data_IF_112996824805
#
_entry.id   IF_112996824805
#
_cell.length_a   1.000
_cell.length_b   1.000
_cell.length_c   1.000
_cell.angle_alpha   90.00
_cell.angle_beta   90.00
_cell.angle_gamma   90.00
#
_symmetry.space_group_name_H-M   'P 1'
#
loop_
_entity.id
_entity.type
_entity.pdbx_description
1 polymer ?
#
# COMPACT_ATOMS: atom_id res chain seq x y z
N UNK A 1 -18.27 -6.73 1.41
CA UNK A 1 -17.91 -5.60 1.45
C UNK A 1 -17.62 -4.67 0.68
N UNK A 2 -17.49 -3.45 1.40
CA UNK A 2 -17.39 -2.25 0.76
C UNK A 2 -15.83 -1.76 0.35
N UNK A 3 -15.24 -1.31 -0.89
CA UNK A 3 -13.63 -0.43 -1.43
C UNK A 3 -14.24 0.95 -1.45
N UNK A 4 -13.49 1.46 -0.05
CA UNK A 4 -13.88 3.25 -0.40
C UNK A 4 -12.73 3.89 0.00
N UNK A 5 -12.30 5.34 -0.15
CA UNK A 5 -11.17 5.78 -0.71
C UNK A 5 -10.56 6.06 1.27
N UNK A 6 -9.74 6.00 1.58
CA UNK A 6 -8.93 5.90 3.08
C UNK A 6 -8.70 7.35 3.37
N UNK A 7 -9.79 7.36 4.72
CA UNK A 7 -9.33 8.78 4.93
C UNK A 7 -8.63 8.75 6.70
N UNK A 8 -8.08 9.55 6.89
CA UNK A 8 -6.96 9.28 8.87
C UNK A 8 -7.96 8.90 9.64
N UNK A 9 -9.11 9.27 9.42
CA UNK A 9 -10.30 8.10 10.57
C UNK A 9 -10.08 6.83 10.52
N UNK A 10 -9.32 6.56 9.57
CA UNK A 10 -8.93 4.91 9.60
C UNK A 10 -7.64 4.49 10.01
N UNK A 11 -6.95 5.28 10.59
CA UNK A 11 -5.84 5.36 10.88
C UNK A 11 -5.53 4.71 11.92
N UNK A 12 -6.01 4.21 13.40
CA UNK A 12 -5.90 3.28 14.43
C UNK A 12 -6.46 2.33 13.39
N UNK A 13 -7.07 2.00 12.78
CA UNK A 13 -7.99 0.46 12.43
C UNK A 13 -6.71 0.05 11.41
N UNK A 14 -6.35 0.79 10.71
CA UNK A 14 -4.99 0.58 9.67
C UNK A 14 -4.09 0.27 10.42
N UNK A 15 -3.19 0.81 11.02
CA UNK A 15 -1.70 0.84 11.84
C UNK A 15 -1.84 -0.83 12.67
N UNK A 16 -3.20 -1.21 13.80
CA UNK A 16 -3.51 -2.47 13.93
C UNK A 16 -3.49 -3.22 12.59
N UNK A 17 -3.85 -3.11 11.23
CA UNK A 17 -3.67 -4.10 10.60
C UNK A 17 -2.39 -4.25 10.08
N UNK A 18 -1.88 -3.11 10.05
CA UNK A 18 -0.13 -3.46 9.90
C UNK A 18 0.59 -4.10 10.55
N UNK A 19 0.31 -3.72 12.06
CA UNK A 19 1.52 -4.53 13.24
C UNK A 19 1.16 -5.83 13.20
N UNK A 20 -0.36 -6.32 12.83
CA UNK A 20 -0.55 -7.56 12.64
C UNK A 20 -0.18 -8.39 10.93
N UNK A 21 0.55 -7.83 10.62
CA UNK A 21 0.83 -8.28 9.40
C UNK A 21 2.35 -8.06 9.15
N UNK A 22 2.93 -9.74 8.87
CA UNK A 22 4.52 -9.78 8.83
C UNK A 22 4.81 -9.20 7.45
N UNK A 23 6.11 -8.60 7.68
CA UNK A 23 6.96 -8.18 6.76
C UNK A 23 6.44 -7.24 6.37
N UNK A 24 5.89 -5.70 7.06
CA UNK A 24 5.24 -4.83 6.27
C UNK A 24 6.36 -3.35 5.71
N UNK A 25 7.30 -3.73 6.40
CA UNK A 25 8.72 -2.57 6.48
C UNK A 25 8.29 -1.28 6.75
N UNK A 26 7.48 -0.99 8.53
CA UNK A 26 7.01 0.54 8.79
C UNK A 26 7.98 0.79 9.09
N UNK A 27 7.94 2.76 9.28
CA UNK A 27 8.69 3.10 10.56
C UNK A 27 8.19 4.20 11.29
N UNK A 28 8.60 4.50 12.09
CA UNK A 28 7.76 5.35 13.22
C UNK A 28 7.86 7.02 13.07
N UNK A 29 7.52 7.55 11.64
CA UNK A 29 7.54 8.69 11.01
C UNK A 29 7.00 8.61 10.21
N UNK A 30 7.03 7.86 8.59
CA UNK A 30 6.47 7.95 7.33
C UNK A 30 4.84 7.24 8.09
N UNK A 31 4.91 6.14 9.12
CA UNK A 31 3.82 5.93 9.19
C UNK A 31 3.08 5.74 10.52
N UNK A 32 3.23 7.22 10.99
CA UNK A 32 3.01 7.56 12.12
C UNK A 32 1.53 8.33 11.18
N UNK A 33 0.56 8.66 12.61
CA UNK A 33 -0.49 9.51 12.03
C UNK A 33 -0.04 10.60 11.19
N UNK A 34 1.13 11.34 11.60
CA UNK A 34 1.24 12.85 10.94
C UNK A 34 1.68 12.35 9.65
N UNK A 35 2.28 11.02 9.67
CA UNK A 35 3.02 10.66 7.97
C UNK A 35 1.87 10.26 7.57
N UNK A 36 0.97 9.14 7.83
CA UNK A 36 0.22 8.70 7.08
C UNK A 36 -0.90 10.60 6.35
N UNK A 37 -1.24 11.18 7.44
CA UNK A 37 -2.48 12.55 7.69
C UNK A 37 -1.47 13.13 5.79
N UNK A 38 -0.30 13.66 5.96
CA UNK A 38 0.47 13.97 5.35
C UNK A 38 0.74 13.30 3.92
N UNK A 39 0.93 12.22 3.41
CA UNK A 39 0.25 11.53 2.10
C UNK A 39 -0.80 11.34 1.88
N UNK A 40 -2.38 11.17 2.49
CA UNK A 40 -3.06 11.26 2.31
C UNK A 40 -3.63 12.76 1.50
N UNK A 41 -3.17 13.71 2.36
CA UNK A 41 -3.38 14.96 1.95
C UNK A 41 -2.61 15.35 0.63
N UNK A 42 -1.65 14.83 0.49
CA UNK A 42 -1.04 14.86 -1.07
C UNK A 42 -1.55 14.04 -2.12
N UNK A 43 -2.22 13.14 -1.91
CA UNK A 43 -2.83 11.70 -2.48
C UNK A 43 -4.70 11.58 -1.79
N UNK A 44 -5.64 12.18 -1.82
CA UNK A 44 -6.70 12.00 -1.07
C UNK A 44 -7.33 11.03 -2.20
N UNK A 45 -7.31 10.70 -3.35
CA UNK A 45 -8.06 9.72 -4.34
C UNK A 45 -7.58 8.43 -4.42
N UNK A 46 -6.26 7.99 -4.03
CA UNK A 46 -5.76 7.00 -4.38
C UNK A 46 -5.42 5.61 -3.77
N UNK A 47 -5.87 6.24 -2.58
CA UNK A 47 -5.73 5.16 -1.27
C UNK A 47 -6.65 4.70 -0.87
N UNK A 48 -7.19 3.29 -0.81
CA UNK A 48 -8.25 2.78 -0.37
C UNK A 48 -8.31 1.59 0.68
N UNK A 49 -9.57 1.12 1.41
CA UNK A 49 -9.41 0.43 2.74
C UNK A 49 -10.80 -0.44 2.30
N UNK A 50 -10.78 -1.44 2.46
CA UNK A 50 -11.57 -2.99 2.12
C UNK A 50 -12.58 -2.54 3.58
N UNK A 51 -13.96 -2.39 3.86
CA UNK A 51 -14.47 -2.43 5.05
C UNK A 51 -15.38 -3.42 4.99
N UNK A 52 -15.62 -4.32 5.74
CA UNK A 52 -17.18 -5.30 5.91
C UNK A 52 -17.65 -4.84 7.41
N UNK A 53 -18.67 -4.83 6.98
CA UNK A 53 -19.70 -4.46 8.75
C UNK A 53 -19.28 -3.39 9.79
N UNK A 54 -18.05 -3.08 9.04
CA UNK A 54 -17.27 -1.50 10.14
C UNK A 54 -15.92 -2.31 10.46
N UNK A 55 -15.62 -3.28 9.87
CA UNK A 55 -14.60 -3.90 10.25
C UNK A 55 -13.48 -3.36 9.02
N UNK A 56 -12.17 -2.85 9.66
CA UNK A 56 -11.42 -2.67 8.37
C UNK A 56 -10.64 -4.01 8.06
N UNK A 57 -10.62 -4.64 6.98
CA UNK A 57 -9.98 -5.77 6.34
C UNK A 57 -9.09 -5.70 5.67
N UNK A 58 -8.87 -4.59 4.70
CA UNK A 58 -7.81 -4.48 3.84
C UNK A 58 -7.74 -3.32 3.46
N UNK A 59 -6.23 -2.93 2.98
CA UNK A 59 -5.73 -1.63 2.53
C UNK A 59 -5.24 -1.06 1.81
N UNK A 60 -4.83 -0.03 0.94
CA UNK A 60 -3.75 0.28 0.09
C UNK A 60 -3.56 1.38 -0.14
N UNK A 61 -2.11 1.64 0.36
CA UNK A 61 -1.23 3.38 0.47
C UNK A 61 -0.78 3.66 -0.97
N UNK A 62 -1.63 4.30 -2.02
CA UNK A 62 -0.78 4.12 -3.22
C UNK A 62 -0.80 5.71 -3.29
N UNK A 63 -0.01 6.11 -4.12
CA UNK A 63 0.05 7.37 -4.58
C UNK A 63 1.05 8.04 -5.29
N UNK A 64 1.23 9.62 -6.07
CA UNK A 64 2.31 9.75 -7.36
C UNK A 64 3.06 11.04 -7.17
N UNK A 65 3.49 11.24 -7.73
CA UNK A 65 4.38 12.61 -7.49
C UNK A 65 4.33 13.24 -8.78
N UNK A 66 2.82 13.10 -9.78
CA UNK A 66 2.72 13.77 -11.02
C UNK A 66 3.14 13.16 -12.27
N UNK A 67 4.13 12.68 -12.11
CA UNK A 67 4.54 11.39 -13.08
C UNK A 67 4.52 9.73 -13.12
N UNK A 68 5.27 9.59 -11.89
CA UNK A 68 4.82 8.17 -11.43
C UNK A 68 4.37 7.38 -9.99
N UNK A 69 3.24 6.66 -10.42
CA UNK A 69 2.96 6.31 -9.05
C UNK A 69 3.51 5.44 -8.34
N UNK A 70 3.23 5.07 -7.40
CA UNK A 70 3.57 4.01 -6.12
C UNK A 70 2.98 3.33 -5.05
N UNK A 71 3.43 2.05 -5.15
CA UNK A 71 2.25 1.60 -3.85
C UNK A 71 3.32 1.00 -3.24
N UNK A 72 3.22 1.19 -1.61
CA UNK A 72 3.70 1.31 -0.22
C UNK A 72 3.47 0.30 0.03
N UNK A 73 2.26 0.20 0.76
CA UNK A 73 1.35 -0.80 1.65
C UNK A 73 0.09 -1.48 1.12
N UNK A 74 0.37 -2.52 0.92
CA UNK A 74 -0.87 -3.43 0.62
C UNK A 74 -0.91 -4.58 1.28
N UNK A 75 -2.08 -4.63 2.15
CA UNK A 75 -2.50 -5.33 3.40
C UNK A 75 -3.93 -5.90 3.07
N UNK A 76 -3.77 -7.43 3.31
CA UNK A 76 -5.47 -7.77 3.59
C UNK A 76 -5.45 -8.56 4.77
N UNK A 77 -6.49 -8.27 5.63
CA UNK A 77 -6.32 -9.50 6.63
C UNK A 77 -6.22 -10.68 6.88
N UNK A 78 -5.20 -11.69 7.32
CA UNK A 78 -4.66 -12.78 7.12
C UNK A 78 -6.31 -13.72 7.58
N UNK A 79 -7.52 -13.01 8.00
CA UNK A 79 -8.41 -13.90 8.38
C UNK A 79 -9.80 -14.28 6.71
N UNK A 80 -9.14 -13.03 5.76
CA UNK A 80 -9.55 -12.84 4.78
C UNK A 80 -9.37 -12.87 3.76
N UNK A 81 -7.90 -13.66 3.54
CA UNK A 81 -7.30 -13.67 2.72
C UNK A 81 -7.83 -15.11 1.50
N UNK A 82 -7.65 -15.02 0.54
CA UNK A 82 -7.48 -15.85 -0.72
C UNK A 82 -8.88 -15.52 -1.47
N UNK A 83 -9.75 -14.42 -0.86
CA UNK A 83 -10.95 -13.66 -1.57
C UNK A 83 -10.97 -12.38 -2.64
N UNK A 84 -9.72 -12.29 -3.11
CA UNK A 84 -8.99 -11.42 -4.02
C UNK A 84 -9.51 -9.90 -3.19
N UNK A 85 -9.35 -9.66 -2.33
CA UNK A 85 -9.53 -8.46 -2.23
C UNK A 85 -8.44 -7.69 -2.32
N UNK A 86 -7.22 -8.23 -2.16
CA UNK A 86 -6.09 -7.64 -2.38
C UNK A 86 -5.95 -7.41 -4.07
N UNK A 87 -6.40 -8.13 -4.84
CA UNK A 87 -6.60 -7.69 -6.03
C UNK A 87 -7.43 -6.56 -6.20
N UNK A 88 -8.63 -6.47 -5.83
CA UNK A 88 -9.78 -5.74 -5.71
C UNK A 88 -9.39 -4.57 -5.27
N UNK A 89 -8.39 -4.32 -4.25
CA UNK A 89 -7.74 -2.87 -4.04
C UNK A 89 -6.93 -2.39 -4.77
N UNK A 90 -6.10 -3.60 -5.64
CA UNK A 90 -5.19 -3.04 -6.22
C UNK A 90 -6.35 -2.46 -7.54
N UNK A 91 -6.78 -3.03 -8.11
CA UNK A 91 -7.72 -2.70 -9.41
C UNK A 91 -8.20 -1.04 -8.70
N UNK A 92 -8.68 -0.70 -7.51
CA UNK A 92 -9.47 0.69 -7.30
C UNK A 92 -8.27 1.68 -7.34
N UNK A 93 -6.80 1.32 -6.74
CA UNK A 93 -5.81 2.09 -6.75
C UNK A 93 -5.26 2.74 -8.28
N UNK A 94 -4.93 1.42 -9.27
CA UNK A 94 -4.81 1.77 -10.48
C UNK A 94 -5.70 2.58 -11.24
N UNK A 95 -6.87 2.11 -10.96
CA UNK A 95 -7.97 2.93 -11.99
C UNK A 95 -8.08 4.72 -11.19
N UNK A 96 -7.96 4.71 -10.00
CA UNK A 96 -7.79 5.94 -9.52
C UNK A 96 -6.76 6.89 -10.27
N UNK A 97 -5.63 6.34 -9.82
CA UNK A 97 -4.38 6.57 -10.77
C UNK A 97 -4.09 7.06 -12.07
N UNK A 98 -4.85 5.94 -12.95
CA UNK A 98 -5.06 6.37 -14.75
C UNK A 98 -6.04 7.64 -14.58
N UNK A 99 -7.09 8.09 -14.11
CA UNK A 99 -7.77 8.99 -13.37
C UNK A 99 -7.34 10.83 -13.46
N UNK A 100 -5.96 9.93 -13.08
CA UNK A 100 -5.03 11.62 -12.74
C UNK A 100 -4.00 11.28 -13.43
N UNK A 101 -3.73 10.68 -14.56
CA UNK A 101 -3.21 10.82 -15.63
C UNK A 101 -1.61 10.26 -15.31
N UNK A 102 -1.51 9.22 -14.44
CA UNK A 102 -0.69 8.31 -14.47
C UNK A 102 -0.49 7.21 -14.91
N UNK A 103 0.69 6.86 -15.55
CA UNK A 103 1.00 6.05 -16.89
C UNK A 103 1.51 4.34 -16.53
N UNK A 104 2.65 5.09 -15.19
CA UNK A 104 3.33 3.92 -14.67
C UNK A 104 3.28 4.05 -12.89
N UNK A 105 3.21 2.51 -12.82
CA UNK A 105 3.16 2.36 -11.07
C UNK A 105 4.24 1.47 -10.79
N UNK A 106 4.86 1.76 -9.79
CA UNK A 106 5.92 0.95 -9.11
C UNK A 106 5.63 0.63 -8.17
N UNK A 107 6.34 -0.46 -7.42
CA UNK A 107 6.58 -0.90 -6.09
C UNK A 107 7.87 -1.75 -5.92
N UNK A 108 8.15 -2.16 -4.56
CA UNK A 108 9.30 -3.10 -4.26
C UNK A 108 8.39 -3.93 -3.64
N UNK A 109 9.16 -5.42 -3.18
CA UNK A 109 9.02 -6.28 -1.97
C UNK A 109 10.06 -7.18 -2.23
N UNK A 110 9.99 -7.48 -0.70
CA UNK A 110 11.47 -8.76 -0.70
C UNK A 110 11.68 -9.56 -1.42
N UNK A 111 12.61 -9.47 -1.84
CA UNK A 111 13.12 -10.87 -2.47
C UNK A 111 12.64 -11.80 -1.84
N UNK A 112 12.65 -12.30 -0.98
CA UNK A 112 12.30 -13.56 -0.14
C UNK A 112 10.85 -13.67 0.24
N UNK A 113 10.18 -12.53 -0.10
CA UNK A 113 8.74 -12.62 -0.28
C UNK A 113 8.02 -13.56 -1.44
N UNK A 114 8.34 -14.64 -1.44
CA UNK A 114 7.53 -15.55 -2.78
C UNK A 114 6.25 -15.29 -3.19
N UNK A 115 5.50 -14.98 -2.29
CA UNK A 115 4.05 -15.52 -2.16
C UNK A 115 3.71 -14.11 -2.74
N UNK A 116 4.05 -12.99 -1.95
CA UNK A 116 3.72 -11.35 -2.83
C UNK A 116 4.36 -10.98 -4.18
N UNK A 117 5.34 -11.47 -4.60
CA UNK A 117 5.96 -11.85 -5.79
C UNK A 117 5.66 -12.37 -6.52
N UNK A 118 5.00 -13.60 -6.32
CA UNK A 118 3.76 -14.25 -7.04
C UNK A 118 2.78 -13.68 -7.59
N UNK A 119 1.87 -12.66 -6.48
CA UNK A 119 0.93 -11.84 -6.66
C UNK A 119 1.13 -11.04 -7.31
N UNK A 120 1.74 -9.82 -7.16
CA UNK A 120 2.24 -8.40 -8.37
C UNK A 120 2.03 -9.21 -9.78
N UNK A 121 3.42 -10.19 -9.82
CA UNK A 121 3.54 -11.36 -11.25
C UNK A 121 2.13 -11.18 -12.05
N UNK A 122 1.03 -11.98 -11.03
CA UNK A 122 0.14 -11.89 -11.47
C UNK A 122 -1.27 -11.22 -12.15
N UNK A 123 -0.92 -9.80 -11.58
CA UNK A 123 -1.33 -8.55 -11.78
C UNK A 123 -0.90 -7.98 -12.82
N UNK A 124 0.31 -8.25 -13.23
CA UNK A 124 1.12 -7.65 -14.15
C UNK A 124 2.23 -6.85 -14.02
N UNK A 125 2.51 -6.90 -12.64
CA UNK A 125 3.62 -5.75 -12.30
C UNK A 125 4.85 -6.88 -12.62
N UNK A 126 5.84 -6.50 -13.34
CA UNK A 126 7.29 -7.17 -14.19
C UNK A 126 8.41 -6.73 -13.08
N UNK A 127 8.66 -7.75 -13.01
CA UNK A 127 10.19 -7.49 -12.32
C UNK A 127 10.84 -7.14 -13.63
N UNK A 128 12.12 -6.14 -13.33
CA UNK A 128 13.05 -5.45 -13.49
C UNK A 128 14.25 -5.61 -13.24
N UNK A 129 15.09 -6.56 -14.28
CA UNK A 129 15.99 -7.51 -13.65
C UNK A 129 17.39 -6.53 -14.17
N UNK A 130 17.10 -4.97 -14.93
CA UNK A 130 17.89 -4.53 -15.05
C UNK A 130 18.28 -2.88 -14.25
N UNK A 131 17.52 -2.99 -12.76
CA UNK A 131 17.86 -2.01 -12.32
C UNK A 131 18.03 -2.17 -11.14
N UNK A 132 18.87 -1.44 -10.39
CA UNK A 132 19.02 -1.31 -9.20
C UNK A 132 18.57 -0.15 -8.13
N UNK A 133 17.91 -0.56 -7.04
CA UNK A 133 16.98 0.23 -6.14
C UNK A 133 18.36 0.84 -5.55
N UNK A 134 17.75 1.97 -5.31
CA UNK A 134 18.92 2.88 -4.15
C UNK A 134 17.82 3.70 -3.62
N UNK A 135 18.43 3.70 -2.34
CA UNK A 135 17.43 4.71 -1.31
C UNK A 135 19.37 5.47 -1.22
N UNK A 136 18.61 6.91 -0.09
CA UNK A 136 19.24 7.35 1.24
C UNK A 136 18.17 8.32 2.07
N UNK A 137 18.66 8.06 3.28
CA UNK A 137 17.84 8.50 4.45
C UNK A 137 18.17 9.85 4.08
N UNK A 138 17.11 11.40 4.63
CA UNK A 138 17.75 12.29 4.89
C UNK A 138 17.61 12.46 6.15
N UNK A 139 16.67 11.97 7.07
CA UNK A 139 16.78 11.99 8.21
C UNK A 139 16.72 10.35 9.26
N UNK A 140 16.88 10.38 10.07
CA UNK A 140 16.68 8.88 10.76
C UNK A 140 15.53 8.61 10.83
N UNK A 141 15.51 7.02 10.37
CA UNK A 141 14.18 6.59 10.26
C UNK A 141 14.08 4.94 11.13
N UNK A 142 13.05 5.23 12.02
CA UNK A 142 13.71 3.88 12.85
C UNK A 142 12.59 3.07 12.67
N UNK A 143 13.00 1.51 12.02
CA UNK A 143 12.22 0.88 11.61
C UNK A 143 11.05 0.42 13.32
N UNK A 144 9.82 -0.14 12.47
CA UNK A 144 8.76 -1.52 13.18
C UNK A 144 8.71 -2.64 12.76
N UNK A 145 9.40 -3.41 12.96
CA UNK A 145 9.35 -4.88 12.81
C UNK A 145 8.19 -5.68 12.74
N UNK A 146 7.85 -5.84 12.01
CA UNK A 146 6.67 -7.20 12.35
C UNK A 146 6.52 -8.29 11.37
#
# INVERSE_FOLDING_TARGET
>A
MKIRNMTIEDYEALYRLWLNTQGMGLNTTDDSRAGIETYLRRNPKTCFVADEAGELIGAILAGHDGRRGYIYHLTVSEKHRGKKIGSALVEEAMTALEREGIHKVALVVFDRNEGGNTFWEKLGFQKREDLIYRNKNITELIRIDT
#
